data_IF_218159474559
#
_entry.id   IF_218159474559
#
_cell.length_a   1.000
_cell.length_b   1.000
_cell.length_c   1.000
_cell.angle_alpha   90.00
_cell.angle_beta   90.00
_cell.angle_gamma   90.00
#
_symmetry.space_group_name_H-M   'P 1'
#
loop_
_entity.id
_entity.type
_entity.pdbx_description
1 polymer ?
#
# COMPACT_ATOMS: atom_id res chain seq x y z
N UNK A 1 -5.00 52.10 27.47
CA UNK A 1 -4.66 51.32 25.75
C UNK A 1 -4.58 50.02 25.81
N UNK A 2 -5.69 48.90 25.13
CA UNK A 2 -4.82 47.61 24.93
C UNK A 2 -4.42 47.49 24.38
N UNK A 3 -3.22 46.40 24.79
CA UNK A 3 -2.67 46.26 23.01
C UNK A 3 -3.14 44.74 22.46
N UNK A 4 -3.79 44.62 20.76
CA UNK A 4 -4.11 43.72 20.97
C UNK A 4 -2.98 42.81 20.39
N UNK A 5 -3.64 41.55 21.51
CA UNK A 5 -2.41 40.30 21.10
C UNK A 5 -2.83 39.67 19.76
N UNK A 6 -2.44 39.94 17.93
CA UNK A 6 -3.06 39.28 17.11
C UNK A 6 -2.40 37.99 17.06
N UNK A 7 -3.05 36.80 17.67
CA UNK A 7 -3.07 35.59 17.23
C UNK A 7 -2.75 35.66 15.72
N UNK A 8 -1.41 35.10 15.06
CA UNK A 8 -1.76 34.63 14.21
C UNK A 8 -1.64 33.23 14.19
N UNK A 9 -2.80 32.79 13.58
CA UNK A 9 -2.76 31.26 13.42
C UNK A 9 -2.30 30.94 11.53
N UNK A 10 -1.29 30.51 11.64
CA UNK A 10 -0.66 30.15 10.46
C UNK A 10 -1.14 28.83 9.97
N UNK A 11 -1.78 29.11 9.17
CA UNK A 11 -2.61 27.69 8.85
C UNK A 11 -1.46 27.18 7.31
N UNK A 12 -0.89 26.46 8.41
CA UNK A 12 -0.04 24.85 7.21
C UNK A 12 -0.42 24.95 5.99
N UNK A 13 0.24 24.88 5.52
CA UNK A 13 -0.34 24.88 3.95
C UNK A 13 0.03 22.98 3.50
N UNK A 14 -0.72 22.46 3.39
CA UNK A 14 -0.40 21.06 3.19
C UNK A 14 0.41 20.93 1.92
N UNK A 15 1.42 20.33 1.69
CA UNK A 15 1.93 20.21 0.33
C UNK A 15 1.19 18.39 -0.12
N UNK A 16 2.36 18.69 -1.74
CA UNK A 16 1.49 17.34 -2.39
C UNK A 16 2.66 16.20 -1.83
N UNK A 17 3.41 16.59 -0.96
CA UNK A 17 4.75 15.48 -0.34
C UNK A 17 3.90 14.98 0.32
N UNK A 18 3.49 15.86 1.55
CA UNK A 18 2.65 15.31 2.74
C UNK A 18 1.54 14.49 2.61
N UNK A 19 1.15 14.77 1.64
CA UNK A 19 -0.47 14.15 1.20
C UNK A 19 0.33 12.80 0.62
N UNK A 20 1.25 12.47 -0.21
CA UNK A 20 1.79 11.69 -0.48
C UNK A 20 2.25 10.55 0.54
N UNK A 21 3.16 11.02 1.16
CA UNK A 21 3.76 10.40 2.31
C UNK A 21 2.69 9.68 3.15
N UNK A 22 1.63 10.61 3.58
CA UNK A 22 0.36 10.12 4.38
C UNK A 22 -0.24 9.17 4.23
N UNK A 23 -1.01 9.27 2.72
CA UNK A 23 -1.32 8.40 2.01
C UNK A 23 -0.95 6.85 1.20
N UNK A 24 0.81 6.90 1.48
CA UNK A 24 1.67 5.79 1.22
C UNK A 24 1.54 5.12 2.39
N UNK A 25 2.02 5.76 3.55
CA UNK A 25 1.81 5.20 5.07
C UNK A 25 0.75 4.54 5.01
N UNK A 26 -0.56 4.87 4.83
CA UNK A 26 -1.58 4.17 4.84
C UNK A 26 -1.79 2.78 4.26
N UNK A 27 -1.44 3.02 3.13
CA UNK A 27 -1.28 1.57 1.91
C UNK A 27 -0.07 1.00 2.20
N UNK A 28 0.91 1.15 2.66
CA UNK A 28 1.61 0.85 3.26
C UNK A 28 1.29 -0.14 5.03
N UNK A 29 0.95 0.37 5.75
CA UNK A 29 -0.66 -0.89 6.73
C UNK A 29 -1.21 -1.78 6.22
N UNK A 30 -1.37 -1.27 4.72
CA UNK A 30 -2.77 -2.27 4.17
C UNK A 30 -1.69 -3.66 3.51
N UNK A 31 -0.91 -3.22 3.05
CA UNK A 31 0.54 -4.48 3.07
C UNK A 31 0.55 -4.95 3.55
N UNK A 32 1.46 -4.27 4.58
CA UNK A 32 1.75 -5.47 6.02
C UNK A 32 0.30 -6.45 6.31
N UNK A 33 -0.37 -6.08 6.66
CA UNK A 33 -1.55 -6.83 6.96
C UNK A 33 -2.23 -8.21 5.50
N UNK A 34 -1.94 -7.95 4.64
CA UNK A 34 -1.79 -8.61 3.87
C UNK A 34 -0.85 -9.64 3.85
N UNK A 35 0.25 -9.33 4.14
CA UNK A 35 1.58 -10.02 4.23
C UNK A 35 1.61 -11.03 5.44
N UNK A 36 1.16 -10.46 6.23
CA UNK A 36 0.95 -11.22 7.87
C UNK A 36 -0.29 -12.09 7.31
N UNK A 37 -1.55 -11.67 6.90
CA UNK A 37 -2.58 -13.02 6.69
C UNK A 37 -2.14 -14.08 5.28
N UNK A 38 -1.15 -13.96 4.64
CA UNK A 38 -0.44 -15.08 3.96
C UNK A 38 0.30 -15.71 4.54
N UNK A 39 1.34 -14.98 5.61
CA UNK A 39 1.80 -15.98 6.57
C UNK A 39 1.08 -16.90 6.88
N UNK A 40 0.51 -16.88 7.66
CA UNK A 40 -0.94 -17.50 8.45
C UNK A 40 -1.55 -18.27 7.29
N UNK A 41 -1.39 -18.13 6.27
CA UNK A 41 -1.86 -19.13 5.12
C UNK A 41 -0.88 -20.17 4.43
N UNK A 42 -0.14 -19.31 4.18
CA UNK A 42 1.68 -20.98 4.03
C UNK A 42 1.74 -21.79 5.58
N UNK A 43 1.60 -21.24 6.50
CA UNK A 43 2.13 -22.38 7.91
C UNK A 43 0.53 -22.55 7.67
N UNK A 44 -0.75 -23.03 7.58
CA UNK A 44 -1.51 -23.29 7.52
C UNK A 44 -1.82 -24.40 6.56
N UNK A 45 -0.99 -24.26 5.23
CA UNK A 45 -0.91 -25.39 4.25
C UNK A 45 0.59 -26.36 4.25
N UNK A 46 1.38 -25.82 5.27
CA UNK A 46 2.96 -26.37 5.56
C UNK A 46 3.47 -25.82 4.71
N UNK A 47 3.49 -24.29 3.96
CA UNK A 47 4.73 -24.38 2.99
C UNK A 47 5.55 -23.08 3.51
N UNK A 48 7.04 -23.90 3.89
CA UNK A 48 7.77 -23.03 4.72
C UNK A 48 8.92 -22.31 3.43
N UNK A 49 8.53 -22.48 2.04
CA UNK A 49 9.46 -21.77 1.22
C UNK A 49 9.50 -20.32 1.47
N UNK A 50 10.65 -19.56 0.92
CA UNK A 50 10.77 -18.20 1.15
C UNK A 50 9.52 -17.40 -0.17
N UNK A 51 9.29 -16.36 0.07
CA UNK A 51 8.01 -16.27 -0.86
C UNK A 51 8.72 -15.51 -1.65
N UNK A 52 9.56 -16.17 -2.75
CA UNK A 52 10.15 -15.99 -4.13
C UNK A 52 8.87 -15.17 -4.89
N UNK A 53 8.93 -14.10 -5.40
CA UNK A 53 7.68 -13.75 -6.85
C UNK A 53 8.48 -13.75 -7.78
N UNK A 54 8.87 -14.69 -8.96
CA UNK A 54 9.17 -15.05 -10.30
C UNK A 54 8.34 -15.68 -11.14
N UNK A 55 8.00 -15.17 -12.24
CA UNK A 55 7.38 -15.37 -13.23
C UNK A 55 6.21 -16.64 -13.23
N UNK A 56 5.22 -17.12 -13.91
CA UNK A 56 4.29 -17.86 -13.52
C UNK A 56 3.83 -19.07 -12.17
N UNK A 57 2.91 -18.19 -11.89
CA UNK A 57 2.72 -19.03 -10.43
C UNK A 57 0.88 -19.32 -10.60
N UNK A 58 1.26 -20.69 -10.74
CA UNK A 58 -0.53 -21.79 -10.93
C UNK A 58 -1.36 -21.78 -9.79
N UNK A 59 -0.68 -20.97 -8.84
CA UNK A 59 -1.38 -21.59 -7.29
C UNK A 59 -2.17 -20.72 -6.64
N UNK A 60 -3.42 -20.09 -6.33
CA UNK A 60 -3.70 -19.14 -5.78
C UNK A 60 -3.05 -18.18 -4.67
N UNK A 61 -2.10 -19.39 -4.05
CA UNK A 61 -1.35 -18.90 -2.38
C UNK A 61 0.05 -17.81 -3.43
N UNK A 62 0.54 -18.85 -4.47
CA UNK A 62 1.71 -18.05 -5.00
C UNK A 62 1.47 -16.56 -6.26
N UNK A 63 0.16 -16.54 -6.65
CA UNK A 63 -0.09 -15.18 -7.17
C UNK A 63 -0.56 -14.25 -5.99
N UNK A 64 -1.14 -14.65 -5.18
CA UNK A 64 -1.12 -13.79 -3.81
C UNK A 64 0.16 -13.17 -3.17
N UNK A 65 1.21 -14.00 -2.95
CA UNK A 65 2.01 -13.85 -2.78
C UNK A 65 3.46 -12.70 -3.15
N UNK A 66 2.69 -12.78 -4.81
CA UNK A 66 3.25 -12.32 -5.97
C UNK A 66 2.56 -10.58 -5.82
N UNK A 67 1.43 -10.56 -5.97
CA UNK A 67 1.07 -9.48 -5.74
C UNK A 67 0.69 -8.25 -4.68
N UNK A 68 0.97 -9.70 -3.58
CA UNK A 68 1.48 -8.58 -2.49
C UNK A 68 2.77 -7.87 -2.27
N UNK A 69 3.60 -8.58 -2.98
CA UNK A 69 5.31 -8.17 -3.41
C UNK A 69 5.14 -7.07 -3.85
N UNK A 70 4.18 -7.30 -4.65
CA UNK A 70 4.56 -6.40 -6.22
C UNK A 70 3.68 -4.57 -5.42
N UNK A 71 2.48 -4.99 -4.64
CA UNK A 71 1.54 -3.93 -4.07
C UNK A 71 3.19 -3.23 -3.02
N UNK A 72 3.85 -3.87 -2.48
CA UNK A 72 4.92 -2.96 -1.35
C UNK A 72 5.50 -2.95 -2.22
N UNK A 73 6.01 -3.06 -3.15
CA UNK A 73 7.08 -1.96 -4.75
C UNK A 73 6.53 -1.00 -5.20
N UNK A 74 5.33 -1.29 -5.08
CA UNK A 74 4.27 0.43 -5.79
C UNK A 74 4.23 1.18 -4.68
N UNK A 75 3.92 0.75 -3.33
CA UNK A 75 3.75 1.71 -2.48
C UNK A 75 5.31 2.09 -2.20
N UNK A 76 6.65 1.75 -2.13
CA UNK A 76 8.10 2.36 -1.84
C UNK A 76 8.29 3.13 -3.40
N UNK A 77 7.38 2.92 -4.41
CA UNK A 77 7.85 3.58 -5.58
C UNK A 77 7.16 4.97 -5.58
N UNK A 78 5.63 5.05 -4.94
CA UNK A 78 5.13 5.88 -4.84
C UNK A 78 5.65 6.88 -3.97
N UNK A 79 6.23 6.38 -2.37
CA UNK A 79 6.93 7.51 -1.51
C UNK A 79 8.16 8.15 -2.30
N UNK A 80 9.22 8.11 -3.14
CA UNK A 80 9.99 8.65 -3.76
C UNK A 80 9.67 9.41 -4.77
N UNK A 81 8.28 9.79 -5.43
CA UNK A 81 7.61 10.22 -6.05
C UNK A 81 7.54 11.70 -5.62
N UNK A 82 7.97 13.03 -7.17
CA UNK A 82 7.34 14.21 -6.68
C UNK A 82 6.38 14.50 -8.03
N UNK A 83 5.49 15.81 -7.19
CA UNK A 83 4.43 16.08 -7.74
C UNK A 83 4.41 17.28 -7.91
N UNK A 84 4.40 17.78 -8.83
CA UNK A 84 4.21 19.25 -9.89
C UNK A 84 2.66 19.73 -9.51
N UNK A 85 1.99 18.81 -9.23
CA UNK A 85 0.27 19.27 -9.35
C UNK A 85 -0.90 18.10 -8.52
N UNK A 86 -1.76 18.95 -8.29
CA UNK A 86 -2.55 17.87 -7.19
C UNK A 86 -3.61 16.78 -8.45
N UNK A 87 -3.39 17.05 -9.47
CA UNK A 87 -3.92 16.24 -10.58
C UNK A 87 -3.19 14.92 -10.77
N UNK A 88 -1.41 15.45 -11.13
CA UNK A 88 -0.74 14.14 -11.11
C UNK A 88 -0.45 13.44 -9.42
N UNK A 89 -0.80 13.62 -8.53
CA UNK A 89 -0.77 13.32 -7.72
C UNK A 89 -1.93 12.15 -7.18
N UNK A 90 -3.12 12.62 -7.74
CA UNK A 90 -4.32 11.95 -7.43
C UNK A 90 -4.49 10.78 -8.38
N UNK A 91 -3.61 11.19 -9.45
CA UNK A 91 -3.75 9.99 -10.55
C UNK A 91 -3.31 8.77 -10.20
N UNK A 92 -1.78 9.32 -10.21
CA UNK A 92 -0.47 8.36 -9.21
C UNK A 92 -1.21 7.16 -8.36
N UNK A 93 -1.45 8.12 -7.22
CA UNK A 93 -2.79 7.69 -5.72
C UNK A 93 -3.83 6.77 -6.11
N UNK A 94 -4.70 6.88 -7.56
CA UNK A 94 -5.19 6.19 -8.22
C UNK A 94 -4.67 4.97 -8.47
N UNK A 95 -3.97 4.68 -9.32
CA UNK A 95 -2.66 3.37 -10.07
C UNK A 95 -2.56 2.89 -8.29
N UNK A 96 -1.96 3.47 -8.16
CA UNK A 96 -1.40 2.83 -6.43
C UNK A 96 -2.59 2.18 -6.06
N UNK A 97 -3.92 2.53 -5.72
CA UNK A 97 -5.06 2.06 -4.98
C UNK A 97 -5.56 0.84 -5.90
N UNK A 98 -5.65 1.01 -6.98
CA UNK A 98 -5.83 -0.71 -7.94
C UNK A 98 -4.98 -1.60 -7.98
N UNK A 99 -3.86 -1.17 -7.83
CA UNK A 99 -2.77 -2.19 -7.44
C UNK A 99 -3.01 -2.99 -6.09
N UNK A 100 -3.45 -2.17 -5.18
CA UNK A 100 -3.75 -2.67 -4.13
C UNK A 100 -4.93 -2.93 -4.03
N UNK A 101 -6.07 -2.72 -4.49
CA UNK A 101 -7.12 -3.66 -4.77
C UNK A 101 -6.70 -5.09 -5.24
N UNK A 102 -6.16 -5.20 -6.01
CA UNK A 102 -5.65 -6.27 -6.94
C UNK A 102 -5.31 -7.34 -6.05
N UNK A 103 -3.65 -6.88 -5.29
CA UNK A 103 -3.25 -7.55 -4.17
C UNK A 103 -4.04 -7.92 -3.29
N UNK A 104 -5.20 -7.53 -3.12
CA UNK A 104 -6.37 -7.75 -1.84
C UNK A 104 -7.15 -8.79 -2.79
N UNK A 105 -7.34 -8.65 -4.17
CA UNK A 105 -8.44 -9.62 -4.42
C UNK A 105 -8.03 -11.38 -4.50
N UNK A 106 -6.27 -11.05 -4.88
CA UNK A 106 -5.93 -12.38 -5.14
C UNK A 106 -5.39 -13.22 -3.45
N UNK A 107 -5.02 -12.31 -2.34
CA UNK A 107 -5.34 -12.41 -1.08
C UNK A 107 -6.37 -13.24 -0.34
N UNK A 108 -7.57 -12.93 -1.00
CA UNK A 108 -8.98 -13.18 -0.76
C UNK A 108 -9.32 -14.37 -1.51
N UNK A 109 -8.40 -14.89 -2.70
CA UNK A 109 -8.89 -15.60 -3.52
C UNK A 109 -8.00 -17.32 -2.63
N UNK A 110 -6.69 -16.58 -2.35
CA UNK A 110 -5.59 -17.56 -1.45
C UNK A 110 -6.73 -18.11 -0.33
N UNK A 111 -7.36 -17.21 0.57
CA UNK A 111 -7.73 -17.80 2.03
C UNK A 111 -9.20 -19.03 1.45
N UNK A 112 -9.79 -18.59 0.02
CA UNK A 112 -10.58 -19.65 -0.01
C UNK A 112 -10.46 -20.87 -0.27
N UNK A 113 -9.24 -21.21 -0.78
CA UNK A 113 -8.37 -22.59 -0.85
C UNK A 113 -8.46 -23.10 0.18
N UNK A 114 -8.49 -22.49 1.24
CA UNK A 114 -8.28 -23.55 2.79
C UNK A 114 -8.70 -23.41 3.76
N UNK A 115 -9.97 -23.05 3.25
CA UNK A 115 -11.44 -23.40 3.77
C UNK A 115 -11.97 -24.84 2.74
#
# INVERSE_FOLDING_TARGET
>A
MITLLAFIVFAQSITLDQVNQKVSDRFEEDVFKMAAIMEQVRERKGITETRVAFGGSDTPIKQADYWVNFAAEAVAYQRVQKYSSKSQLRSSLEILKNKLLQAKSKVRKALVDIQ
#
